data_IF_964937513894
#
_entry.id   IF_964937513894
#
_cell.length_a   1.000
_cell.length_b   1.000
_cell.length_c   1.000
_cell.angle_alpha   90.00
_cell.angle_beta   90.00
_cell.angle_gamma   90.00
#
_symmetry.space_group_name_H-M   'P 1'
#
loop_
_entity.id
_entity.type
_entity.pdbx_description
1 polymer ?
#
# COMPACT_ATOMS: atom_id res chain seq x y z
N UNK A 1 -15.10 -36.46 62.36
CA UNK A 1 -14.00 -36.28 61.63
C UNK A 1 -14.82 -36.79 60.41
N UNK A 2 -15.71 -37.72 60.47
CA UNK A 2 -15.99 -37.92 59.09
C UNK A 2 -16.17 -36.86 58.10
N UNK A 3 -16.96 -35.68 58.43
CA UNK A 3 -17.72 -34.81 57.59
C UNK A 3 -16.74 -33.99 56.94
N UNK A 4 -15.57 -33.51 57.55
CA UNK A 4 -14.30 -32.71 57.21
C UNK A 4 -13.91 -33.23 56.22
N UNK A 5 -13.49 -34.68 55.99
CA UNK A 5 -12.71 -35.47 55.21
C UNK A 5 -13.38 -35.38 53.74
N UNK A 6 -14.41 -35.57 53.64
CA UNK A 6 -15.54 -34.88 52.32
C UNK A 6 -15.94 -33.96 52.23
N UNK A 7 -15.43 -32.49 52.67
CA UNK A 7 -15.42 -31.41 52.32
C UNK A 7 -14.30 -30.95 52.10
N UNK A 8 -13.18 -32.14 52.30
CA UNK A 8 -11.70 -31.29 51.96
C UNK A 8 -11.65 -32.49 50.46
N UNK A 9 -11.98 -33.16 50.45
CA UNK A 9 -11.74 -34.08 49.20
C UNK A 9 -12.66 -33.37 47.87
N UNK A 10 -13.96 -32.84 48.22
CA UNK A 10 -14.91 -32.39 47.08
C UNK A 10 -14.35 -30.68 46.98
N UNK A 11 -13.46 -30.05 48.00
CA UNK A 11 -12.40 -28.93 47.73
C UNK A 11 -11.12 -29.23 46.41
N UNK A 12 -10.72 -29.59 47.07
CA UNK A 12 -9.65 -30.92 45.87
C UNK A 12 -9.56 -31.06 44.80
N UNK A 13 -10.81 -31.34 44.47
CA UNK A 13 -11.34 -31.84 42.76
C UNK A 13 -11.98 -30.66 42.28
N UNK A 14 -12.50 -29.43 43.19
CA UNK A 14 -12.54 -28.06 42.53
C UNK A 14 -11.66 -27.35 42.23
N UNK A 15 -10.14 -27.41 42.95
CA UNK A 15 -9.34 -26.75 42.35
C UNK A 15 -8.71 -27.44 41.16
N UNK A 16 -8.44 -28.89 40.81
CA UNK A 16 -7.62 -29.15 40.04
C UNK A 16 -8.59 -29.13 38.57
N UNK A 17 -9.78 -29.09 38.97
CA UNK A 17 -11.14 -28.90 37.87
C UNK A 17 -10.48 -27.51 37.06
N UNK A 18 -9.93 -26.54 37.88
CA UNK A 18 -9.82 -24.81 37.55
C UNK A 18 -8.31 -24.72 36.67
N UNK A 19 -7.08 -25.80 36.70
CA UNK A 19 -6.42 -25.87 36.53
C UNK A 19 -5.53 -25.69 34.84
N UNK A 20 -7.12 -25.93 34.10
CA UNK A 20 -6.56 -26.67 32.74
C UNK A 20 -6.34 -25.68 31.61
N UNK A 21 -4.66 -25.83 31.29
CA UNK A 21 -3.96 -25.20 30.23
C UNK A 21 -4.38 -23.79 29.47
N UNK A 22 -3.44 -23.30 29.77
CA UNK A 22 -3.15 -22.05 29.16
C UNK A 22 -2.03 -22.20 27.93
N UNK A 23 -2.95 -22.55 26.93
CA UNK A 23 -1.72 -22.29 25.31
C UNK A 23 -2.05 -21.42 24.81
N UNK A 24 -0.25 -21.10 24.98
CA UNK A 24 0.66 -19.93 24.84
C UNK A 24 0.85 -20.12 23.08
N UNK A 25 0.25 -19.44 22.58
CA UNK A 25 0.92 -19.06 21.14
C UNK A 25 2.27 -18.39 21.09
N UNK A 26 2.90 -19.01 20.49
CA UNK A 26 4.12 -17.64 19.98
C UNK A 26 3.90 -17.00 18.26
N UNK A 27 4.21 -15.75 18.51
CA UNK A 27 3.70 -14.43 17.20
C UNK A 27 4.91 -14.96 16.68
N UNK A 28 5.02 -15.11 15.28
CA UNK A 28 6.14 -15.26 14.51
C UNK A 28 6.17 -13.53 13.68
N UNK A 29 7.82 -13.44 14.27
CA UNK A 29 8.27 -11.77 13.98
C UNK A 29 8.05 -11.97 11.50
N UNK A 30 7.64 -11.09 11.52
CA UNK A 30 7.20 -10.74 10.21
C UNK A 30 8.18 -9.46 9.25
N UNK A 31 9.31 -9.53 8.38
CA UNK A 31 9.95 -9.04 8.20
C UNK A 31 9.36 -8.49 6.46
N UNK A 32 9.13 -7.07 6.92
CA UNK A 32 8.41 -6.01 5.74
C UNK A 32 9.10 -5.65 5.12
N UNK A 33 9.42 -6.26 3.43
CA UNK A 33 10.38 -5.93 2.43
C UNK A 33 9.77 -4.79 1.88
N UNK A 34 10.10 -3.66 1.96
CA UNK A 34 9.53 -2.30 0.95
C UNK A 34 11.21 -2.42 -0.15
N UNK A 35 10.08 -2.58 -1.67
CA UNK A 35 11.35 -2.30 -2.60
C UNK A 35 10.55 -0.90 -3.09
N UNK A 36 11.80 0.09 -3.52
CA UNK A 36 11.91 1.30 -3.98
C UNK A 36 12.60 0.88 -5.49
N UNK A 37 11.12 0.76 -6.65
CA UNK A 37 11.36 1.17 -8.20
C UNK A 37 11.60 2.62 -9.01
N UNK A 38 13.09 3.17 -8.81
CA UNK A 38 13.73 3.93 -9.92
C UNK A 38 12.75 3.83 -11.23
N UNK A 39 11.84 4.96 -11.42
CA UNK A 39 11.44 5.14 -13.05
C UNK A 39 11.54 6.85 -13.13
N UNK A 40 12.77 6.68 -14.38
CA UNK A 40 12.77 7.64 -15.05
C UNK A 40 12.15 8.20 -15.78
N UNK A 41 11.57 9.98 -15.75
CA UNK A 41 10.95 10.44 -16.01
C UNK A 41 11.36 11.64 -16.88
N UNK A 42 11.47 11.51 -18.08
CA UNK A 42 11.62 12.56 -19.39
C UNK A 42 10.61 14.11 -19.29
N UNK A 43 11.41 14.81 -18.54
CA UNK A 43 10.56 16.35 -18.62
C UNK A 43 10.99 17.23 -19.83
N UNK A 44 10.27 17.86 -20.32
CA UNK A 44 10.52 19.02 -21.26
C UNK A 44 11.28 20.40 -20.81
N UNK A 45 12.60 21.00 -20.99
CA UNK A 45 13.19 21.94 -20.20
C UNK A 45 12.22 23.11 -20.80
N UNK A 46 11.61 24.22 -20.37
CA UNK A 46 11.13 25.96 -21.08
C UNK A 46 12.78 26.15 -21.52
N UNK A 47 12.51 26.36 -22.98
CA UNK A 47 13.67 26.94 -23.70
C UNK A 47 13.73 28.54 -23.31
N UNK A 48 14.74 29.00 -22.78
CA UNK A 48 14.48 30.73 -22.73
C UNK A 48 13.55 31.38 -24.34
N UNK A 49 13.13 32.60 -24.16
CA UNK A 49 12.47 33.22 -24.70
C UNK A 49 13.34 33.67 -25.79
N UNK A 50 13.11 33.60 -27.01
CA UNK A 50 14.18 34.15 -28.31
C UNK A 50 13.39 35.34 -28.94
N UNK A 51 14.13 36.07 -29.49
CA UNK A 51 13.41 37.37 -30.36
C UNK A 51 13.92 37.62 -31.72
N UNK A 52 13.63 38.62 -31.99
CA UNK A 52 13.72 38.74 -33.69
C UNK A 52 13.32 40.21 -34.21
N UNK A 53 14.19 40.92 -34.41
CA UNK A 53 13.60 42.50 -34.89
C UNK A 53 14.39 42.61 -36.16
N UNK A 54 13.03 43.59 -36.99
CA UNK A 54 13.31 43.82 -38.29
C UNK A 54 13.60 45.14 -38.44
N UNK A 55 14.44 45.57 -38.95
CA UNK A 55 14.31 47.05 -39.35
C UNK A 55 14.19 47.71 -41.15
N UNK A 56 13.15 47.88 -41.44
CA UNK A 56 13.46 47.85 -43.17
C UNK A 56 13.22 49.81 -43.65
N UNK A 57 13.81 50.01 -44.41
CA UNK A 57 13.80 51.54 -44.89
C UNK A 57 13.22 51.25 -46.53
N UNK A 58 12.09 51.61 -46.91
CA UNK A 58 11.08 51.98 -48.02
C UNK A 58 11.14 52.88 -48.64
N UNK A 59 11.86 53.04 -49.85
CA UNK A 59 12.09 54.31 -50.57
C UNK A 59 10.73 54.41 -51.92
N UNK A 60 9.69 55.47 -52.54
CA UNK A 60 9.50 55.55 -54.12
C UNK A 60 10.25 55.70 -54.61
N UNK A 61 10.71 54.75 -55.68
CA UNK A 61 11.22 55.20 -56.89
C UNK A 61 10.18 56.66 -57.53
N UNK A 62 10.97 57.22 -58.46
CA UNK A 62 10.62 58.04 -59.64
C UNK A 62 9.35 57.43 -60.49
N UNK A 63 9.40 56.25 -60.54
CA UNK A 63 7.88 55.41 -60.95
C UNK A 63 6.96 55.59 -60.37
N UNK A 64 7.01 55.66 -58.88
CA UNK A 64 5.86 55.42 -58.23
C UNK A 64 5.66 54.10 -57.38
N UNK A 65 7.24 53.39 -57.84
CA UNK A 65 7.42 52.01 -56.77
C UNK A 65 7.57 51.91 -55.53
N UNK A 66 7.03 51.31 -54.90
CA UNK A 66 7.81 51.11 -53.83
C UNK A 66 9.00 50.33 -53.39
N UNK A 67 9.97 50.47 -53.11
CA UNK A 67 11.43 49.87 -52.87
C UNK A 67 12.13 49.67 -52.20
N UNK A 68 12.45 48.63 -51.76
CA UNK A 68 13.24 48.53 -50.49
C UNK A 68 14.89 48.73 -50.22
N UNK A 69 15.17 49.80 -49.58
CA UNK A 69 16.09 50.85 -49.58
C UNK A 69 17.36 50.16 -48.79
N UNK A 70 17.23 49.60 -47.30
CA UNK A 70 17.54 49.23 -46.83
C UNK A 70 16.82 47.86 -46.01
N UNK A 71 18.06 47.19 -45.33
CA UNK A 71 17.08 46.25 -44.15
C UNK A 71 18.11 45.63 -43.59
N UNK A 72 17.68 45.12 -42.40
CA UNK A 72 18.48 44.66 -40.84
C UNK A 72 18.35 44.02 -40.40
N UNK A 73 18.43 42.64 -39.94
CA UNK A 73 17.77 41.89 -39.20
C UNK A 73 18.81 41.17 -38.39
N UNK A 74 17.71 41.46 -36.69
CA UNK A 74 18.70 41.23 -36.19
C UNK A 74 17.84 39.84 -35.06
N UNK A 75 18.66 38.43 -35.12
CA UNK A 75 17.96 37.39 -34.29
C UNK A 75 18.52 37.02 -33.31
N UNK A 76 18.17 36.25 -32.52
CA UNK A 76 18.85 35.28 -32.02
C UNK A 76 19.45 33.92 -32.00
N UNK A 77 19.67 32.74 -31.29
CA UNK A 77 20.24 32.03 -32.07
C UNK A 77 19.23 30.70 -32.55
N UNK A 78 18.59 30.38 -31.76
CA UNK A 78 17.09 29.70 -32.43
C UNK A 78 16.60 30.62 -32.93
N UNK A 79 16.35 31.00 -33.92
CA UNK A 79 15.70 32.17 -34.61
C UNK A 79 15.55 32.02 -36.04
N UNK A 80 14.90 31.78 -37.10
CA UNK A 80 15.09 32.43 -38.38
C UNK A 80 13.70 32.84 -38.31
N UNK A 81 14.24 34.35 -39.02
CA UNK A 81 13.53 35.32 -39.56
C UNK A 81 13.76 35.20 -41.29
N UNK A 82 12.07 35.32 -41.41
CA UNK A 82 12.03 35.52 -43.06
C UNK A 82 11.42 36.27 -43.42
N UNK A 83 12.24 37.09 -44.53
CA UNK A 83 11.35 38.60 -44.73
C UNK A 83 11.28 38.20 -46.18
N UNK A 84 10.14 38.80 -46.97
CA UNK A 84 10.00 38.82 -48.35
C UNK A 84 9.15 39.57 -49.03
N UNK A 85 9.89 40.23 -50.13
CA UNK A 85 8.84 41.09 -50.62
C UNK A 85 8.38 41.10 -51.81
N UNK A 86 6.83 40.92 -52.18
CA UNK A 86 6.57 40.49 -53.70
C UNK A 86 6.78 41.16 -54.46
N UNK A 87 6.37 41.37 -55.82
CA UNK A 87 6.59 42.56 -57.18
C UNK A 87 5.27 43.22 -56.58
N UNK A 88 4.19 42.89 -56.18
CA UNK A 88 3.02 43.17 -55.70
C UNK A 88 3.14 44.42 -54.72
N UNK A 89 3.84 44.44 -54.01
CA UNK A 89 4.23 45.16 -52.81
C UNK A 89 3.80 44.38 -51.23
N UNK A 90 3.57 43.32 -51.27
CA UNK A 90 3.09 42.83 -50.60
C UNK A 90 4.31 42.35 -49.65
N UNK A 91 4.40 42.44 -48.28
CA UNK A 91 5.25 42.47 -47.55
C UNK A 91 4.95 41.58 -46.19
N UNK A 92 5.41 39.97 -46.31
CA UNK A 92 5.99 38.64 -45.30
C UNK A 92 6.56 38.94 -44.30
N UNK A 93 6.73 39.09 -43.59
CA UNK A 93 7.39 38.80 -42.24
C UNK A 93 7.31 37.24 -41.60
N UNK A 94 8.00 36.40 -41.77
CA UNK A 94 7.54 35.09 -40.78
C UNK A 94 8.70 34.95 -39.76
N UNK A 95 9.06 34.76 -38.41
CA UNK A 95 9.09 34.43 -37.41
C UNK A 95 9.44 32.52 -37.44
N UNK A 96 10.48 32.03 -37.43
CA UNK A 96 10.37 30.44 -37.38
C UNK A 96 11.55 30.03 -36.32
N UNK A 97 10.59 29.85 -35.24
CA UNK A 97 11.70 29.21 -34.38
C UNK A 97 11.98 27.37 -34.31
N UNK A 98 12.89 26.83 -34.80
CA UNK A 98 13.29 26.01 -34.98
C UNK A 98 12.61 24.95 -33.32
N UNK A 99 12.16 23.98 -33.08
CA UNK A 99 11.54 23.29 -31.92
C UNK A 99 13.00 22.47 -31.24
N UNK A 100 13.44 22.72 -30.21
CA UNK A 100 14.65 22.17 -29.32
C UNK A 100 13.90 22.10 -28.32
N UNK A 101 13.33 20.70 -28.17
CA UNK A 101 12.73 20.11 -26.75
C UNK A 101 14.09 19.33 -26.50
N UNK A 102 15.03 19.85 -25.75
CA UNK A 102 16.22 19.01 -24.75
C UNK A 102 14.84 18.39 -23.33
N UNK A 103 15.00 16.97 -23.78
CA UNK A 103 14.23 16.55 -22.64
C UNK A 103 15.50 15.81 -21.53
N UNK A 104 15.50 16.39 -20.33
CA UNK A 104 16.46 15.89 -18.81
C UNK A 104 15.54 15.46 -18.41
N UNK A 105 16.40 13.92 -17.80
CA UNK A 105 16.13 12.95 -17.13
C UNK A 105 15.92 13.13 -15.78
N UNK A 106 14.77 13.47 -15.13
CA UNK A 106 14.35 13.56 -14.09
C UNK A 106 14.43 12.26 -12.94
N UNK A 107 14.71 12.07 -12.22
CA UNK A 107 15.01 10.95 -10.79
C UNK A 107 13.83 11.47 -10.30
N UNK A 108 12.58 11.14 -10.70
CA UNK A 108 11.36 11.45 -9.35
C UNK A 108 10.31 10.15 -9.18
N UNK A 109 10.28 9.29 -9.24
CA UNK A 109 9.26 8.13 -8.45
C UNK A 109 9.54 7.44 -7.49
N UNK A 110 8.90 7.85 -6.34
CA UNK A 110 8.74 6.87 -5.13
C UNK A 110 7.85 5.70 -5.33
N UNK A 111 8.17 4.66 -5.65
CA UNK A 111 6.65 3.45 -5.97
C UNK A 111 6.96 2.94 -4.68
N UNK A 112 6.30 2.91 -3.64
CA UNK A 112 6.54 1.88 -2.01
C UNK A 112 4.92 0.84 -2.55
N UNK A 113 5.73 0.06 -2.93
CA UNK A 113 4.85 -1.29 -3.75
C UNK A 113 5.25 -2.19 -2.22
N UNK A 114 4.11 -1.99 -1.34
CA UNK A 114 3.64 -2.96 -0.38
C UNK A 114 3.53 -4.33 -0.80
N UNK A 115 4.56 -5.15 -0.42
CA UNK A 115 4.01 -6.61 -0.93
C UNK A 115 3.23 -7.00 0.19
N UNK A 116 2.27 -7.85 -0.34
CA UNK A 116 1.13 -8.33 0.80
C UNK A 116 1.89 -9.85 1.12
N UNK A 117 2.51 -9.99 2.28
CA UNK A 117 3.21 -11.18 2.84
C UNK A 117 1.78 -11.91 3.26
N UNK A 118 1.23 -13.29 2.88
CA UNK A 118 0.20 -14.19 2.92
C UNK A 118 0.65 -14.16 4.44
N UNK A 119 -0.08 -13.48 5.41
CA UNK A 119 0.04 -14.21 6.71
C UNK A 119 -0.40 -15.20 6.92
N UNK A 120 0.29 -16.52 7.90
CA UNK A 120 -0.01 -17.83 8.49
C UNK A 120 -1.31 -17.51 8.74
N UNK A 121 -2.38 -17.94 8.41
CA UNK A 121 -3.70 -17.59 9.13
C UNK A 121 -3.84 -18.65 10.07
N UNK A 122 -4.17 -18.82 11.30
CA UNK A 122 -4.62 -19.16 12.01
C UNK A 122 -5.41 -20.15 12.07
N UNK A 123 -4.87 -21.59 11.73
CA UNK A 123 -5.39 -23.19 11.51
C UNK A 123 -6.68 -22.77 12.42
N UNK A 124 -7.71 -22.88 11.47
CA UNK A 124 -8.63 -23.28 11.98
C UNK A 124 -8.69 -24.88 12.18
N UNK A 125 -9.06 -25.00 13.68
CA UNK A 125 -8.96 -26.68 14.08
C UNK A 125 -9.85 -27.35 12.88
N UNK A 126 -9.33 -28.50 12.92
CA UNK A 126 -9.98 -29.66 11.88
C UNK A 126 -10.78 -30.42 12.21
N UNK A 127 -11.74 -30.25 11.71
CA UNK A 127 -12.75 -31.12 11.65
C UNK A 127 -13.06 -32.73 13.43
N UNK A 128 -11.17 -33.27 12.65
CA UNK A 128 -11.24 -34.11 13.65
C UNK A 128 -10.90 -33.92 15.16
N UNK A 129 -10.12 -32.39 14.85
CA UNK A 129 -9.37 -31.87 16.48
C UNK A 129 -10.34 -31.35 17.27
N UNK A 130 -11.62 -30.79 16.64
CA UNK A 130 -13.01 -30.49 17.07
C UNK A 130 -13.47 -31.80 17.81
N UNK A 131 -13.79 -32.83 16.94
CA UNK A 131 -14.41 -33.94 17.62
C UNK A 131 -13.37 -34.53 18.59
N UNK A 132 -12.02 -34.77 18.48
CA UNK A 132 -11.34 -35.08 19.71
C UNK A 132 -11.71 -34.21 21.02
N UNK A 133 -11.52 -33.33 20.86
CA UNK A 133 -12.33 -32.28 21.93
C UNK A 133 -13.62 -32.10 22.40
N UNK A 134 -14.22 -33.18 21.77
CA UNK A 134 -15.91 -33.09 21.76
C UNK A 134 -16.13 -33.93 22.80
N UNK A 135 -15.68 -35.10 21.87
CA UNK A 135 -15.10 -36.50 22.59
C UNK A 135 -14.57 -36.68 23.90
N UNK A 136 -13.27 -35.75 24.03
CA UNK A 136 -12.79 -35.74 25.69
C UNK A 136 -14.07 -35.13 26.26
N UNK A 137 -14.90 -34.14 26.51
CA UNK A 137 -15.44 -33.35 27.12
C UNK A 137 -16.87 -34.61 27.96
N UNK A 138 -16.87 -35.02 26.88
CA UNK A 138 -18.07 -36.21 27.19
C UNK A 138 -17.47 -36.98 27.88
N UNK A 139 -15.88 -37.61 28.29
CA UNK A 139 -15.55 -38.34 28.88
C UNK A 139 -15.60 -37.98 30.19
N UNK A 140 -15.11 -36.79 30.28
CA UNK A 140 -14.97 -36.01 31.49
C UNK A 140 -16.41 -35.74 32.11
N UNK A 141 -17.39 -35.59 31.50
CA UNK A 141 -18.53 -35.04 32.00
C UNK A 141 -19.24 -36.35 32.59
N UNK A 142 -19.04 -37.72 31.85
CA UNK A 142 -19.86 -39.07 32.06
C UNK A 142 -19.05 -39.26 33.67
N UNK A 143 -17.52 -39.27 33.78
CA UNK A 143 -16.40 -39.61 35.08
C UNK A 143 -16.88 -38.66 36.39
N UNK A 144 -17.54 -37.84 35.59
CA UNK A 144 -17.65 -36.58 36.98
C UNK A 144 -18.85 -36.73 37.75
N UNK A 145 -20.09 -37.30 36.87
CA UNK A 145 -21.41 -37.96 36.84
C UNK A 145 -21.38 -39.08 37.68
N UNK A 146 -20.32 -40.07 37.50
CA UNK A 146 -20.39 -41.68 38.38
C UNK A 146 -20.03 -41.02 39.39
N UNK A 147 -18.85 -40.06 39.52
CA UNK A 147 -18.47 -40.44 41.15
C UNK A 147 -19.51 -39.29 41.90
N UNK A 148 -19.94 -38.10 41.43
CA UNK A 148 -21.37 -37.92 42.15
C UNK A 148 -22.44 -38.98 42.83
N UNK A 149 -22.83 -39.39 41.80
CA UNK A 149 -23.99 -40.48 42.18
C UNK A 149 -23.11 -41.78 42.81
N UNK A 150 -21.76 -42.22 43.26
CA UNK A 150 -21.22 -42.82 44.04
C UNK A 150 -20.82 -42.60 45.52
N UNK A 151 -20.89 -40.74 45.41
CA UNK A 151 -20.98 -40.32 46.76
C UNK A 151 -22.00 -40.17 47.07
N UNK A 152 -22.91 -40.04 46.58
CA UNK A 152 -24.63 -40.20 46.78
C UNK A 152 -25.37 -40.94 47.28
N UNK A 153 -24.94 -42.21 46.43
CA UNK A 153 -25.17 -43.61 46.75
C UNK A 153 -24.36 -43.97 48.77
N UNK A 154 -23.13 -43.46 48.75
CA UNK A 154 -22.35 -44.25 49.87
C UNK A 154 -23.52 -42.71 51.54
N UNK A 155 -23.01 -41.46 50.86
CA UNK A 155 -24.39 -40.76 52.09
C UNK A 155 -25.59 -41.43 52.52
N UNK A 156 -26.03 -41.79 51.22
CA UNK A 156 -27.06 -42.46 51.26
C UNK A 156 -27.35 -43.72 52.31
N UNK A 157 -26.37 -44.69 52.37
CA UNK A 157 -26.30 -45.92 52.53
C UNK A 157 -26.04 -45.38 54.40
N UNK A 158 -24.74 -44.80 54.36
CA UNK A 158 -24.38 -44.32 55.85
C UNK A 158 -25.45 -43.92 56.68
N UNK A 159 -26.73 -43.01 56.06
CA UNK A 159 -27.40 -42.44 56.71
C UNK A 159 -28.88 -43.71 56.99
N UNK A 160 -29.02 -44.89 56.09
CA UNK A 160 -29.78 -45.89 55.94
C UNK A 160 -28.91 -46.77 57.35
N UNK A 161 -27.73 -46.76 57.25
CA UNK A 161 -26.78 -48.01 58.36
C UNK A 161 -27.05 -47.29 59.91
N UNK A 162 -27.18 -46.04 59.96
CA UNK A 162 -27.32 -44.73 61.31
C UNK A 162 -28.49 -45.08 61.75
N UNK A 163 -29.58 -45.37 61.51
CA UNK A 163 -31.14 -45.76 61.95
C UNK A 163 -31.01 -47.19 61.99
#
# INVERSE_FOLDING_TARGET
MRTGMICGMLAIAGILALSGCRTKIQPVAIENRIDSIYIDKLVPYPMPADSASIRALMECDENGKVVLRWLDMANTKNVELMFALDSLGNVIANMRVPRDTLYLPSKEVYVDRKIEVPIPVEKELSRWDTFKIEVGGWAIGLLSGLVVIGIGYVVRWLACKKR
#
